data_IF_369900289024
#
_entry.id   IF_369900289024
#
_cell.length_a   1.000
_cell.length_b   1.000
_cell.length_c   1.000
_cell.angle_alpha   90.00
_cell.angle_beta   90.00
_cell.angle_gamma   90.00
#
_symmetry.space_group_name_H-M   'P 1'
#
loop_
_entity.id
_entity.type
_entity.pdbx_description
1 polymer ?
#
# COMPACT_ATOMS: atom_id res chain seq x y z
N UNK A 1 1.34 22.89 4.90
CA UNK A 1 0.06 22.84 4.25
C UNK A 1 -0.15 24.03 2.96
N UNK A 2 0.60 25.02 2.80
CA UNK A 2 -0.01 25.93 1.42
C UNK A 2 0.25 25.04 0.46
N UNK A 3 1.59 24.84 -0.03
CA UNK A 3 1.70 23.61 -1.48
C UNK A 3 0.65 22.76 -1.43
N UNK A 4 0.10 21.98 -0.46
CA UNK A 4 -1.04 21.00 -0.57
C UNK A 4 -2.28 21.84 -1.20
N UNK A 5 -2.36 22.78 -0.31
CA UNK A 5 -3.87 23.50 -1.23
C UNK A 5 -3.65 24.35 -2.09
N UNK A 6 -2.61 24.57 -2.58
CA UNK A 6 -2.25 25.54 -3.80
C UNK A 6 -2.47 24.34 -5.20
N UNK A 7 -2.26 23.03 -4.93
CA UNK A 7 -2.31 21.73 -5.80
C UNK A 7 -3.11 21.70 -5.97
N UNK A 8 -4.33 21.07 -4.53
CA UNK A 8 -5.74 20.73 -5.09
C UNK A 8 -6.58 21.90 -5.39
N UNK A 9 -6.16 23.46 -5.50
CA UNK A 9 -7.26 24.51 -6.42
C UNK A 9 -6.21 23.88 -7.71
N UNK A 10 -5.46 24.37 -8.22
CA UNK A 10 -4.85 24.18 -9.08
C UNK A 10 -5.09 22.81 -9.86
N UNK A 11 -5.70 21.62 -9.33
CA UNK A 11 -6.00 20.24 -10.04
C UNK A 11 -7.10 20.47 -10.27
N UNK A 12 -8.15 20.87 -9.37
CA UNK A 12 -9.82 21.15 -9.59
C UNK A 12 -9.77 22.51 -10.50
N UNK A 13 -9.05 23.29 -10.84
CA UNK A 13 -9.63 24.53 -11.84
C UNK A 13 -9.11 23.52 -13.47
N UNK A 14 -8.15 22.77 -13.49
CA UNK A 14 -7.84 21.85 -14.79
C UNK A 14 -7.92 20.18 -14.70
N UNK A 15 -8.86 19.86 -13.69
CA UNK A 15 -8.93 18.64 -13.74
C UNK A 15 -10.26 17.93 -15.37
N UNK A 16 -10.93 19.05 -15.57
CA UNK A 16 -11.37 18.73 -17.20
C UNK A 16 -10.54 18.90 -17.89
N UNK A 17 -9.34 19.01 -17.99
CA UNK A 17 -8.15 19.37 -19.41
C UNK A 17 -7.32 18.23 -18.58
N UNK A 18 -7.07 16.65 -19.33
CA UNK A 18 -6.11 15.85 -19.23
C UNK A 18 -4.48 16.47 -19.36
N UNK A 19 -4.47 16.98 -20.83
CA UNK A 19 -3.16 17.73 -21.26
C UNK A 19 -2.99 19.03 -20.08
N UNK A 20 -3.95 19.75 -19.74
CA UNK A 20 -3.00 20.43 -18.41
C UNK A 20 -2.79 20.09 -17.17
N UNK A 21 -3.83 18.98 -16.65
CA UNK A 21 -3.32 17.78 -15.56
C UNK A 21 -1.61 17.36 -15.94
N UNK A 22 -1.57 16.75 -16.97
CA UNK A 22 -0.45 15.64 -17.39
C UNK A 22 0.76 16.75 -17.46
N UNK A 23 0.60 17.85 -17.93
CA UNK A 23 1.73 19.05 -18.14
C UNK A 23 2.07 19.95 -16.64
N UNK A 24 1.13 19.87 -15.64
CA UNK A 24 0.91 20.45 -14.09
C UNK A 24 1.98 19.07 -13.96
N UNK A 25 1.51 17.87 -13.93
CA UNK A 25 2.54 16.49 -13.13
C UNK A 25 3.67 16.70 -13.69
N UNK A 26 4.17 16.81 -14.76
CA UNK A 26 5.56 16.50 -15.20
C UNK A 26 5.93 17.93 -14.69
N UNK A 27 5.90 18.98 -14.76
CA UNK A 27 6.35 19.84 -14.32
C UNK A 27 6.54 19.73 -12.70
N UNK A 28 5.46 19.23 -11.49
CA UNK A 28 5.85 19.04 -10.16
C UNK A 28 6.82 17.78 -10.19
N UNK A 29 6.53 17.06 -10.97
CA UNK A 29 7.50 15.08 -10.55
C UNK A 29 8.91 15.81 -10.64
N UNK A 30 9.07 17.20 -11.60
CA UNK A 30 10.41 17.59 -11.55
C UNK A 30 10.85 18.27 -10.75
N UNK A 31 10.24 19.05 -10.38
CA UNK A 31 10.20 20.01 -8.82
C UNK A 31 10.29 19.75 -7.42
N UNK A 32 11.63 19.58 -6.64
CA UNK A 32 11.08 18.43 -5.46
C UNK A 32 10.01 19.36 -4.48
N UNK A 33 8.75 19.07 -4.51
CA UNK A 33 7.96 19.88 -2.91
C UNK A 33 8.45 19.28 -2.16
N UNK A 34 8.28 20.47 -1.27
CA UNK A 34 8.98 20.37 0.05
C UNK A 34 7.50 20.12 0.79
N UNK A 35 6.87 19.99 1.32
CA UNK A 35 5.12 19.61 1.88
C UNK A 35 5.03 18.14 1.65
N UNK A 36 4.86 17.13 2.53
CA UNK A 36 4.55 15.87 2.39
C UNK A 36 3.63 15.76 2.25
N UNK A 37 2.50 16.28 2.65
CA UNK A 37 0.84 16.32 2.55
C UNK A 37 0.65 16.75 0.65
N UNK A 38 1.20 17.29 0.08
CA UNK A 38 1.52 17.93 -1.54
C UNK A 38 1.84 17.05 -2.18
N UNK A 39 3.37 16.19 -1.68
CA UNK A 39 3.95 14.71 -2.70
C UNK A 39 2.56 13.69 -2.34
N UNK A 40 1.89 13.31 -1.42
CA UNK A 40 0.91 12.10 -1.25
C UNK A 40 -0.42 13.06 -2.61
N UNK A 41 -0.57 13.81 -2.41
CA UNK A 41 -1.55 14.61 -3.20
C UNK A 41 -1.17 14.58 -4.81
N UNK A 42 0.00 14.55 -5.04
CA UNK A 42 0.53 14.72 -6.63
C UNK A 42 0.25 12.78 -7.17
N UNK A 43 1.11 11.71 -5.87
CA UNK A 43 0.98 10.56 -6.31
C UNK A 43 -0.72 10.43 -6.34
N UNK A 44 -1.52 10.65 -5.65
CA UNK A 44 -3.34 10.49 -6.18
C UNK A 44 -3.14 10.69 -7.50
N UNK A 45 -3.13 12.16 -7.76
CA UNK A 45 -3.14 12.48 -9.43
C UNK A 45 -2.36 11.56 -10.37
N UNK A 46 -1.55 11.74 -10.35
CA UNK A 46 -0.27 10.52 -11.24
C UNK A 46 -1.00 9.06 -11.25
N UNK A 47 -1.36 8.58 -9.99
CA UNK A 47 -2.26 7.37 -10.32
C UNK A 47 -3.56 7.30 -11.20
N UNK A 48 -4.05 8.56 -10.80
CA UNK A 48 -5.51 8.79 -11.75
C UNK A 48 -5.39 8.87 -13.09
N UNK A 49 -4.17 9.41 -13.55
CA UNK A 49 -3.87 9.62 -15.15
C UNK A 49 -3.05 8.15 -15.31
N UNK A 50 -2.11 7.89 -15.05
CA UNK A 50 -2.19 6.25 -15.18
C UNK A 50 -3.17 5.57 -15.45
N UNK A 51 -4.02 5.22 -14.38
CA UNK A 51 -5.63 4.33 -14.70
C UNK A 51 -6.38 5.14 -15.96
N UNK A 52 -6.18 6.24 -16.20
CA UNK A 52 -6.73 7.30 -17.27
C UNK A 52 -5.57 6.74 -18.75
N UNK A 53 -4.76 6.41 -18.39
CA UNK A 53 -3.92 5.52 -19.66
C UNK A 53 -3.76 4.54 -20.37
N UNK A 54 -4.09 3.36 -19.34
CA UNK A 54 -4.24 2.37 -18.99
C UNK A 54 -5.79 2.32 -19.75
N UNK A 55 -6.71 2.64 -19.69
CA UNK A 55 -8.13 2.49 -19.84
C UNK A 55 -8.36 3.00 -21.04
N UNK A 56 -7.43 3.50 -21.93
CA UNK A 56 -7.54 3.79 -23.10
C UNK A 56 -6.42 3.03 -23.97
N UNK A 57 -5.35 1.85 -23.25
CA UNK A 57 -4.59 1.18 -23.95
C UNK A 57 -3.51 2.02 -24.31
N UNK A 58 -3.03 2.87 -23.57
CA UNK A 58 -1.88 3.63 -24.45
C UNK A 58 -0.86 3.88 -22.79
N UNK A 59 -1.59 2.82 -21.61
CA UNK A 59 -0.11 2.31 -20.76
C UNK A 59 1.25 1.87 -20.98
N UNK A 60 2.14 2.38 -20.90
CA UNK A 60 3.64 2.07 -21.53
C UNK A 60 3.92 1.62 -19.49
N UNK A 61 5.10 0.27 -19.64
CA UNK A 61 5.53 0.12 -18.50
C UNK A 61 6.44 1.05 -17.96
N UNK A 62 7.41 1.98 -19.28
CA UNK A 62 8.58 2.73 -19.02
C UNK A 62 7.08 4.07 -18.78
N UNK A 63 6.26 4.36 -18.04
CA UNK A 63 6.15 5.58 -17.48
C UNK A 63 6.30 6.93 -16.63
N UNK A 64 6.92 7.62 -16.82
CA UNK A 64 7.44 8.97 -16.62
C UNK A 64 6.72 8.77 -14.67
N UNK A 65 5.10 8.79 -14.52
CA UNK A 65 4.73 8.59 -13.56
C UNK A 65 4.46 7.67 -12.97
N UNK A 66 4.95 6.85 -13.43
CA UNK A 66 5.24 5.00 -12.16
C UNK A 66 6.31 5.44 -11.51
N UNK A 67 7.79 5.85 -12.49
CA UNK A 67 9.14 5.90 -12.21
C UNK A 67 9.27 6.99 -10.77
N UNK A 68 8.01 7.87 -11.01
CA UNK A 68 8.12 9.20 -10.30
C UNK A 68 7.78 8.81 -8.86
N UNK A 69 6.30 7.57 -9.39
CA UNK A 69 6.05 6.81 -7.38
C UNK A 69 6.88 6.03 -7.04
N UNK A 70 7.51 5.05 -8.02
CA UNK A 70 8.59 4.31 -7.36
C UNK A 70 9.50 5.28 -6.63
N UNK A 71 10.40 6.14 -7.42
CA UNK A 71 11.10 6.65 -6.37
C UNK A 71 10.28 7.82 -4.95
N UNK A 72 9.34 7.76 -4.86
CA UNK A 72 8.49 8.24 -3.66
C UNK A 72 8.55 7.33 -2.55
N UNK A 73 9.29 5.71 -2.65
CA UNK A 73 9.09 4.96 -1.63
C UNK A 73 10.27 5.07 -1.38
N UNK A 74 11.29 5.91 -1.25
CA UNK A 74 12.61 6.01 -1.06
C UNK A 74 12.60 7.48 -0.45
N UNK A 75 11.54 8.30 -0.30
CA UNK A 75 11.16 9.79 0.47
C UNK A 75 11.34 9.23 1.81
N UNK A 76 11.88 10.37 2.76
CA UNK A 76 12.04 10.86 4.21
C UNK A 76 10.84 10.51 4.78
N UNK A 77 9.52 10.47 4.26
CA UNK A 77 8.25 11.12 4.75
C UNK A 77 7.72 9.54 4.95
N UNK A 78 7.34 9.01 6.09
CA UNK A 78 6.68 7.80 6.41
C UNK A 78 5.04 7.67 5.46
N UNK A 79 4.11 8.90 5.83
CA UNK A 79 3.17 8.97 4.98
C UNK A 79 3.53 9.06 3.48
N UNK A 80 4.13 9.68 2.46
CA UNK A 80 4.88 9.99 1.41
C UNK A 80 5.03 8.33 0.80
N UNK A 81 5.92 7.40 1.85
CA UNK A 81 6.39 6.24 1.56
C UNK A 81 4.80 5.26 1.65
N UNK A 82 4.34 5.26 2.12
CA UNK A 82 3.17 4.64 2.36
C UNK A 82 2.11 4.96 1.55
N UNK A 83 2.01 6.17 1.30
CA UNK A 83 0.44 6.39 -0.07
C UNK A 83 1.41 5.91 -1.31
N UNK A 84 2.95 5.94 -1.32
CA UNK A 84 3.31 5.49 -2.73
C UNK A 84 3.47 3.82 -2.68
N UNK A 85 3.27 3.30 -1.54
CA UNK A 85 3.23 1.60 -1.75
C UNK A 85 1.96 1.18 -2.52
N UNK A 86 1.15 2.23 -1.47
CA UNK A 86 -0.55 1.79 -1.53
C UNK A 86 -1.30 2.15 -2.83
N UNK A 87 -0.34 3.38 -3.66
CA UNK A 87 -0.79 3.67 -4.72
C UNK A 87 -0.35 2.35 -5.44
N UNK A 88 0.99 1.80 -5.71
CA UNK A 88 1.27 0.95 -6.99
C UNK A 88 0.53 -0.18 -6.71
N UNK A 89 -0.14 -0.97 -5.28
CA UNK A 89 -0.58 -1.94 -4.89
C UNK A 89 -2.07 -1.97 -5.87
N UNK A 90 -2.46 -0.91 -5.41
CA UNK A 90 -3.72 -0.95 -6.15
C UNK A 90 -3.95 -0.22 -7.77
N UNK A 91 -3.12 -0.40 -8.26
CA UNK A 91 -2.85 -0.21 -9.78
C UNK A 91 -3.52 -1.46 -10.68
N UNK A 92 -4.14 -1.30 -11.77
CA UNK A 92 -4.80 -2.42 -12.37
C UNK A 92 -4.10 -3.50 -12.79
N UNK A 93 -2.77 -3.38 -13.78
CA UNK A 93 -2.15 -4.10 -14.25
C UNK A 93 -0.43 -4.12 -13.46
N UNK A 94 -0.62 -3.91 -12.13
CA UNK A 94 1.05 -4.42 -11.25
C UNK A 94 1.27 -5.49 -11.78
N UNK A 95 2.57 -5.52 -12.03
CA UNK A 95 3.38 -6.59 -11.92
C UNK A 95 3.93 -7.18 -11.09
N UNK A 96 4.29 -8.92 -10.42
CA UNK A 96 5.04 -8.86 -9.51
C UNK A 96 6.27 -8.56 -9.09
N UNK A 97 6.66 -7.66 -10.56
CA UNK A 97 8.32 -6.92 -10.57
C UNK A 97 8.16 -5.62 -9.96
N UNK A 98 7.20 -4.83 -10.39
CA UNK A 98 6.66 -3.66 -9.84
C UNK A 98 6.22 -3.60 -8.32
N UNK A 99 5.27 -5.10 -7.89
CA UNK A 99 5.05 -5.46 -6.67
C UNK A 99 5.70 -5.45 -5.63
N UNK A 100 7.03 -5.79 -5.98
CA UNK A 100 8.41 -6.33 -5.18
C UNK A 100 9.10 -4.71 -4.51
N UNK A 101 9.03 -3.99 -4.46
CA UNK A 101 9.52 -2.60 -4.04
C UNK A 101 8.57 -2.21 -2.95
N UNK A 102 6.97 -2.18 -3.17
CA UNK A 102 5.89 -1.63 -2.74
C UNK A 102 6.32 -3.04 -1.33
N UNK A 103 5.84 -3.90 -1.78
CA UNK A 103 6.17 -5.60 -0.88
C UNK A 103 7.09 -4.96 0.47
N UNK A 104 8.81 -5.03 -0.49
CA UNK A 104 9.69 -4.98 0.99
C UNK A 104 9.40 -3.40 1.82
N UNK A 105 8.86 -2.28 1.36
CA UNK A 105 8.39 -1.21 2.16
C UNK A 105 7.27 -1.79 3.24
N UNK A 106 6.50 -2.21 2.40
CA UNK A 106 5.33 -2.84 3.44
C UNK A 106 5.82 -3.43 4.82
N UNK A 107 6.92 -4.31 4.68
CA UNK A 107 7.19 -5.48 4.93
C UNK A 107 8.11 -4.68 6.38
N UNK A 108 8.72 -3.83 6.09
CA UNK A 108 9.62 -2.40 7.34
C UNK A 108 8.72 -2.16 7.79
N UNK A 109 7.35 -1.88 7.71
CA UNK A 109 6.33 -1.17 8.66
C UNK A 109 5.73 -2.29 9.53
N UNK A 110 5.32 -4.07 9.06
CA UNK A 110 5.55 -4.64 9.71
C UNK A 110 5.95 -4.30 11.29
N UNK A 111 7.46 -4.32 11.00
CA UNK A 111 8.24 -3.87 12.32
C UNK A 111 8.48 -2.89 12.68
N UNK A 112 7.18 -1.48 12.80
CA UNK A 112 7.64 -0.44 12.86
C UNK A 112 7.02 -0.28 14.39
N UNK A 113 7.55 0.47 15.23
CA UNK A 113 7.09 0.81 16.69
C UNK A 113 5.89 1.64 16.88
N UNK A 114 5.01 2.12 15.61
CA UNK A 114 4.05 3.12 15.56
C UNK A 114 2.96 2.06 14.74
N UNK A 115 2.07 2.10 15.84
CA UNK A 115 0.97 1.01 16.06
C UNK A 115 -0.33 0.93 14.58
N UNK A 116 -0.31 2.48 13.84
CA UNK A 116 -0.76 3.04 13.00
C UNK A 116 0.13 2.85 11.82
N UNK A 117 1.60 2.70 11.25
CA UNK A 117 2.38 2.48 10.00
C UNK A 117 2.09 0.38 10.42
N UNK A 118 2.58 0.10 11.33
CA UNK A 118 1.53 -1.79 11.29
C UNK A 118 0.70 -1.85 10.80
N UNK A 119 -0.27 -1.23 11.33
CA UNK A 119 -2.09 -1.93 10.93
C UNK A 119 -2.02 -0.97 9.22
N UNK A 120 -1.54 -0.25 9.00
CA UNK A 120 -1.52 0.62 7.87
C UNK A 120 -1.05 -0.45 6.96
N UNK A 121 -0.32 -1.19 7.29
CA UNK A 121 0.94 -2.04 6.10
C UNK A 121 0.49 -3.72 6.12
N UNK A 122 -0.33 -4.47 7.43
CA UNK A 122 -0.87 -5.61 7.10
C UNK A 122 -2.09 -5.37 6.51
N UNK A 123 -3.01 -4.08 6.52
CA UNK A 123 -4.27 -4.21 5.97
C UNK A 123 -3.75 -3.91 4.26
N UNK A 124 -2.99 -3.70 3.64
CA UNK A 124 -2.44 -3.17 2.26
C UNK A 124 -1.86 -4.52 1.92
N UNK A 125 -1.13 -5.31 2.61
CA UNK A 125 -0.42 -6.72 2.36
C UNK A 125 -1.91 -7.59 2.51
N UNK A 126 -2.87 -7.64 3.37
CA UNK A 126 -3.87 -8.70 3.11
C UNK A 126 -4.70 -8.40 1.62
N UNK A 127 -4.91 -7.32 1.12
CA UNK A 127 -5.60 -6.97 -0.07
C UNK A 127 -4.47 -7.45 -1.47
N UNK A 128 -3.12 -6.96 -1.15
CA UNK A 128 -1.90 -7.65 -1.69
C UNK A 128 -2.61 -9.75 -2.26
N UNK A 129 -2.15 -9.90 -0.74
CA UNK A 129 -2.32 -11.35 -0.71
C UNK A 129 -3.90 -12.29 -1.45
N UNK A 130 -5.14 -11.59 -2.01
CA UNK A 130 -5.92 -11.74 -2.32
C UNK A 130 -5.74 -11.71 -4.20
N UNK A 131 -4.33 -11.02 -4.21
CA UNK A 131 -4.71 -11.20 -5.54
C UNK A 131 -3.02 -11.72 -6.08
N UNK A 132 -2.25 -11.16 -5.30
CA UNK A 132 -0.60 -11.71 -5.72
C UNK A 132 -0.05 -12.57 -4.29
N UNK A 133 -0.72 -13.78 -3.91
CA UNK A 133 -0.21 -14.49 -2.77
C UNK A 133 1.16 -14.87 -2.83
N UNK A 134 1.52 -15.11 -4.29
CA UNK A 134 3.37 -15.68 -3.70
C UNK A 134 4.13 -14.39 -3.69
N UNK A 135 3.77 -12.85 -3.43
CA UNK A 135 4.57 -11.68 -3.46
C UNK A 135 4.65 -11.53 -1.90
N UNK A 136 3.41 -12.02 -1.11
CA UNK A 136 3.18 -11.56 -0.07
C UNK A 136 4.30 -12.69 0.96
N UNK A 137 4.40 -13.78 0.38
CA UNK A 137 5.19 -14.76 1.19
C UNK A 137 5.95 -14.42 2.16
N UNK A 138 7.17 -13.77 1.33
CA UNK A 138 8.31 -12.96 1.93
C UNK A 138 8.03 -11.62 3.13
N UNK A 139 6.75 -11.72 3.51
CA UNK A 139 6.65 -11.03 4.90
C UNK A 139 5.92 -11.92 6.16
N UNK A 140 5.77 -13.51 5.54
CA UNK A 140 4.99 -14.21 6.69
C UNK A 140 5.68 -14.11 7.98
N UNK A 141 7.32 -14.08 8.33
CA UNK A 141 7.36 -13.99 9.62
C UNK A 141 7.46 -12.86 10.13
N UNK A 142 7.40 -11.79 9.15
CA UNK A 142 7.09 -10.70 10.56
C UNK A 142 5.21 -10.41 10.23
N UNK A 143 4.71 -11.45 9.53
CA UNK A 143 3.04 -11.40 9.93
C UNK A 143 2.91 -12.26 10.80
N UNK A 144 3.51 -13.33 11.55
CA UNK A 144 3.91 -14.29 12.38
C UNK A 144 3.92 -13.26 13.84
N UNK A 145 5.10 -12.58 13.51
CA UNK A 145 5.35 -11.74 15.16
C UNK A 145 3.93 -10.49 15.22
N UNK A 146 2.87 -10.13 14.44
CA UNK A 146 1.91 -9.60 15.03
C UNK A 146 0.92 -10.13 15.23
N UNK A 147 1.04 -11.37 15.34
CA UNK A 147 -0.30 -12.29 15.70
C UNK A 147 -0.50 -12.17 17.24
N UNK A 148 1.03 -11.63 18.14
CA UNK A 148 0.97 -11.55 19.52
C UNK A 148 0.81 -9.97 20.26
N UNK A 149 0.34 -8.96 18.45
CA UNK A 149 0.73 -7.92 18.79
C UNK A 149 -0.78 -7.08 20.08
N UNK A 150 -0.20 -6.44 20.80
CA UNK A 150 -1.59 -5.61 21.89
C UNK A 150 -2.80 -5.02 20.92
N UNK A 151 -2.54 -4.91 19.61
CA UNK A 151 -3.83 -4.15 18.75
C UNK A 151 -4.43 -5.56 18.32
N UNK A 152 -5.42 -5.68 18.31
CA UNK A 152 -6.27 -6.79 17.80
C UNK A 152 -6.70 -7.04 16.88
N UNK A 153 -7.08 -5.53 15.98
CA UNK A 153 -7.29 -5.46 14.60
C UNK A 153 -5.92 -5.38 13.69
N UNK A 154 -4.87 -5.09 14.49
CA UNK A 154 -3.37 -5.69 13.75
C UNK A 154 -3.59 -7.48 13.60
N UNK A 155 -3.10 -7.97 14.66
CA UNK A 155 -3.05 -9.48 15.19
C UNK A 155 -4.34 -10.17 13.87
N UNK A 156 -5.85 -9.60 14.21
CA UNK A 156 -6.34 -10.22 13.22
C UNK A 156 -6.45 -10.10 11.95
N UNK A 157 -5.83 -8.80 11.22
CA UNK A 157 -5.34 -8.72 9.67
C UNK A 157 -4.14 -10.22 9.80
N UNK A 158 -3.78 -9.96 10.41
CA UNK A 158 -2.00 -10.82 10.20
C UNK A 158 -2.86 -12.06 9.98
N UNK A 159 -3.53 -12.60 10.82
CA UNK A 159 -4.03 -13.73 10.94
C UNK A 159 -4.97 -14.15 9.87
N UNK A 160 -5.72 -13.29 8.89
CA UNK A 160 -6.12 -13.56 7.72
C UNK A 160 -5.29 -13.43 6.73
N UNK A 161 -3.87 -12.48 7.01
CA UNK A 161 -2.92 -12.78 5.61
C UNK A 161 -2.54 -13.96 5.77
N UNK A 162 -2.04 -14.34 6.55
CA UNK A 162 -1.18 -15.70 6.78
C UNK A 162 -2.11 -16.75 6.25
N UNK A 163 -3.62 -17.23 7.07
CA UNK A 163 -4.20 -18.12 6.57
C UNK A 163 -4.20 -17.93 4.42
N UNK A 164 -3.86 -16.71 3.77
CA UNK A 164 -3.68 -16.67 2.43
C UNK A 164 -2.80 -16.67 1.61
N UNK A 165 -1.86 -16.46 2.42
CA UNK A 165 -0.11 -17.06 2.02
C UNK A 165 0.72 -18.10 2.91
N UNK A 166 -0.11 -18.87 3.85
CA UNK A 166 0.74 -19.68 4.32
C UNK A 166 1.10 -20.95 4.01
N UNK A 167 2.23 -21.74 4.08
CA UNK A 167 2.65 -22.75 3.34
C UNK A 167 2.11 -23.93 4.52
N UNK A 168 1.87 -24.74 3.71
CA UNK A 168 1.85 -25.91 4.52
C UNK A 168 2.41 -26.49 5.31
N UNK A 169 3.81 -25.79 5.32
CA UNK A 169 4.71 -26.87 6.69
C UNK A 169 4.80 -25.52 8.00
N UNK A 170 3.79 -24.48 7.80
CA UNK A 170 3.57 -23.44 8.58
C UNK A 170 1.98 -23.61 9.26
N UNK A 171 0.99 -24.80 8.77
CA UNK A 171 -0.19 -24.48 8.96
C UNK A 171 -0.54 -24.74 10.33
N UNK A 172 0.49 -26.19 10.97
CA UNK A 172 0.15 -26.76 12.14
C UNK A 172 0.33 -25.74 13.64
N UNK A 173 1.68 -24.81 13.03
CA UNK A 173 1.95 -23.83 14.05
C UNK A 173 1.19 -22.36 14.57
N UNK A 174 0.83 -22.35 13.03
CA UNK A 174 -0.07 -21.40 12.93
C UNK A 174 -1.82 -21.44 13.53
N UNK A 175 -2.09 -22.74 13.41
CA UNK A 175 -3.12 -23.25 13.75
C UNK A 175 -3.17 -23.32 15.14
N UNK A 176 -2.27 -23.19 16.08
CA UNK A 176 -2.00 -23.47 17.62
C UNK A 176 -2.19 -22.02 17.92
N UNK A 177 -1.60 -21.06 17.35
CA UNK A 177 -1.81 -19.48 17.43
C UNK A 177 -2.97 -18.76 17.58
N UNK A 178 -3.62 -19.17 16.47
CA UNK A 178 -4.65 -18.96 15.75
C UNK A 178 -6.19 -19.24 16.72
N UNK A 179 -5.96 -20.53 17.76
CA UNK A 179 -7.03 -21.42 18.02
C UNK A 179 -6.62 -20.55 19.34
N UNK A 180 -5.49 -20.09 20.03
CA UNK A 180 -5.14 -19.50 21.42
C UNK A 180 -5.62 -18.17 21.35
N UNK A 181 -5.71 -17.37 20.18
CA UNK A 181 -6.63 -15.75 19.72
C UNK A 181 -7.54 -16.04 19.99
N UNK A 182 -8.26 -16.89 18.90
CA UNK A 182 -9.39 -16.98 18.71
C UNK A 182 -10.48 -17.41 19.77
N UNK A 183 -9.99 -18.12 21.08
CA UNK A 183 -10.74 -18.16 22.23
C UNK A 183 -10.54 -16.51 23.32
N UNK A 184 -9.52 -16.40 22.97
CA UNK A 184 -9.57 -14.59 23.40
C UNK A 184 -10.15 -13.58 22.91
N UNK A 185 -10.75 -13.46 21.54
CA UNK A 185 -11.37 -12.58 20.94
C UNK A 185 -12.78 -12.77 20.47
N UNK A 186 -13.43 -11.66 20.63
CA UNK A 186 -15.37 -11.12 20.27
C UNK A 186 -15.35 -11.78 18.93
N UNK A 187 -16.68 -11.97 19.47
CA UNK A 187 -17.37 -13.00 18.10
C UNK A 187 -17.34 -11.87 16.62
N UNK A 188 -17.02 -10.56 17.07
CA UNK A 188 -16.93 -10.11 15.77
C UNK A 188 -15.65 -10.03 14.84
N UNK A 189 -14.47 -9.83 15.52
CA UNK A 189 -13.62 -10.46 15.01
C UNK A 189 -13.40 -11.69 14.54
N UNK A 190 -13.96 -12.90 14.48
CA UNK A 190 -13.83 -14.13 14.00
C UNK A 190 -14.58 -14.51 12.86
N UNK A 191 -15.73 -13.20 12.62
CA UNK A 191 -15.85 -13.56 11.46
C UNK A 191 -14.97 -12.75 10.21
N UNK A 192 -13.78 -11.96 10.90
CA UNK A 192 -12.59 -11.01 9.76
C UNK A 192 -11.88 -11.92 9.45
N UNK A 193 -11.95 -13.00 9.86
CA UNK A 193 -10.46 -14.14 10.41
C UNK A 193 -11.19 -15.28 9.32
N UNK A 194 -12.62 -15.57 9.03
CA UNK A 194 -13.16 -16.30 8.06
C UNK A 194 -13.32 -16.06 6.70
N UNK A 195 -13.18 -15.23 6.49
CA UNK A 195 -13.53 -13.91 5.46
C UNK A 195 -12.59 -13.90 4.15
#
# INVERSE_FOLDING_TARGET
MVQYHALGVLYHIRKSDRLAVTKLVAKLTRTSLKSPYAVCMLIRIACKLLEDEDSVGAGSPDSPLFEFIESCLRHKSEMVIYEAAHAIVNLRRTTARELAPAVSVLQLFCSSPKPTLRFAAVRTLNKVAMSHPAAVTACNLDLENLITDSNRSIATLAITTLLKTGAESSVDRLMKQIASFVSEISDEFKIVVVQ
#
